data_IF_145839288567
#
_entry.id   IF_145839288567
#
_cell.length_a   1.000
_cell.length_b   1.000
_cell.length_c   1.000
_cell.angle_alpha   90.00
_cell.angle_beta   90.00
_cell.angle_gamma   90.00
#
_symmetry.space_group_name_H-M   'P 1'
#
loop_
_entity.id
_entity.type
_entity.pdbx_description
1 polymer ?
#
# COMPACT_ATOMS: atom_id res chain seq x y z
N UNK A 1 -33.95 7.40 -8.20
CA UNK A 1 -32.97 9.20 -7.61
C UNK A 1 -31.70 7.65 -7.59
N UNK A 2 -30.57 8.20 -8.44
CA UNK A 2 -29.45 7.50 -8.60
C UNK A 2 -28.53 8.29 -7.90
N UNK A 3 -27.84 7.33 -6.83
CA UNK A 3 -26.75 8.10 -6.05
C UNK A 3 -25.47 6.95 -6.66
N UNK A 4 -24.66 7.75 -8.02
CA UNK A 4 -22.94 6.87 -8.04
C UNK A 4 -22.16 7.89 -6.80
N UNK A 5 -21.76 6.99 -5.83
CA UNK A 5 -20.76 7.36 -5.26
C UNK A 5 -19.46 7.21 -5.62
N UNK A 6 -18.92 7.79 -6.73
CA UNK A 6 -17.54 7.21 -7.29
C UNK A 6 -16.34 8.15 -6.16
N UNK A 7 -16.35 7.36 -5.35
CA UNK A 7 -15.20 8.26 -4.27
C UNK A 7 -13.84 7.31 -3.68
N UNK A 8 -13.19 6.73 -4.27
CA UNK A 8 -12.21 6.05 -4.80
C UNK A 8 -11.08 7.15 -5.01
N UNK A 9 -10.27 8.03 -5.20
CA UNK A 9 -9.81 8.52 -5.41
C UNK A 9 -8.23 7.88 -6.08
N UNK A 10 -7.94 7.52 -6.94
CA UNK A 10 -7.70 6.36 -7.87
C UNK A 10 -6.02 7.14 -7.37
N UNK A 11 -5.42 6.90 -6.50
CA UNK A 11 -4.17 7.10 -6.19
C UNK A 11 -3.86 5.78 -5.26
N UNK A 12 -3.11 4.61 -5.84
CA UNK A 12 -2.85 3.51 -5.23
C UNK A 12 -1.50 3.60 -4.53
N UNK A 13 -1.54 3.99 -2.80
CA UNK A 13 0.20 3.66 -2.58
C UNK A 13 -0.22 2.42 -1.79
N UNK A 14 0.92 2.37 -2.15
CA UNK A 14 2.41 1.10 -1.91
C UNK A 14 3.31 0.56 -1.31
N UNK A 15 3.21 0.74 -0.35
CA UNK A 15 4.13 0.48 0.95
C UNK A 15 5.13 -0.99 0.71
N UNK A 16 6.06 -1.21 0.87
CA UNK A 16 6.86 -2.51 1.15
C UNK A 16 8.11 -2.72 2.22
N UNK A 17 7.98 -3.34 2.71
CA UNK A 17 9.04 -3.93 4.19
C UNK A 17 9.71 -4.99 3.34
N UNK A 18 10.92 -4.91 2.99
CA UNK A 18 12.21 -5.85 2.61
C UNK A 18 13.34 -6.20 3.51
N UNK A 19 13.70 -7.85 3.40
CA UNK A 19 14.97 -7.96 3.93
C UNK A 19 15.92 -8.61 2.41
N UNK A 20 17.21 -7.82 2.82
CA UNK A 20 18.03 -8.83 2.03
C UNK A 20 18.50 -10.02 2.58
N UNK A 21 18.04 -11.33 1.83
CA UNK A 21 17.77 -12.20 1.76
C UNK A 21 19.31 -12.88 1.48
N UNK A 22 20.24 -12.67 0.71
CA UNK A 22 21.29 -12.92 0.34
C UNK A 22 22.67 -12.73 0.84
N UNK A 23 23.92 -13.39 0.92
CA UNK A 23 24.91 -13.28 1.82
C UNK A 23 25.88 -12.02 1.45
N UNK A 24 25.00 -11.57 0.33
CA UNK A 24 25.82 -10.33 -0.40
C UNK A 24 25.07 -8.75 -0.51
N UNK A 25 25.70 -7.44 -0.23
CA UNK A 25 25.28 -6.77 -0.35
C UNK A 25 24.27 -6.35 -1.79
N UNK A 26 23.28 -5.74 -1.52
CA UNK A 26 22.07 -5.16 -2.79
C UNK A 26 22.54 -3.83 -2.53
N UNK A 27 22.54 -3.29 -4.20
CA UNK A 27 22.48 -1.32 -4.52
C UNK A 27 21.37 -1.47 -5.53
N UNK A 28 20.16 -2.40 -5.70
CA UNK A 28 19.20 -1.98 -6.27
C UNK A 28 18.04 -2.71 -6.02
N UNK A 29 16.50 -2.28 -6.66
CA UNK A 29 15.53 -3.19 -6.69
C UNK A 29 15.07 -3.10 -7.91
N UNK A 30 14.77 -4.28 -8.67
CA UNK A 30 14.08 -4.21 -9.27
C UNK A 30 12.60 -5.17 -9.58
N UNK A 31 11.40 -4.84 -9.61
CA UNK A 31 10.25 -5.15 -9.66
C UNK A 31 9.33 -5.68 -10.66
N UNK A 32 8.85 -6.37 -11.25
CA UNK A 32 8.02 -6.85 -12.73
C UNK A 32 6.38 -6.53 -11.75
N UNK A 33 5.76 -5.46 -12.56
CA UNK A 33 4.38 -5.32 -11.98
C UNK A 33 3.77 -5.75 -13.45
N UNK A 34 2.32 -6.11 -13.20
CA UNK A 34 1.34 -6.23 -14.14
C UNK A 34 0.28 -5.28 -13.92
N UNK A 35 0.26 -4.40 -14.88
CA UNK A 35 -1.15 -3.76 -14.44
C UNK A 35 -1.98 -3.95 -16.20
N UNK A 36 -3.32 -3.91 -15.42
CA UNK A 36 -4.55 -3.18 -16.88
C UNK A 36 -4.17 -1.88 -17.56
N UNK A 37 -3.74 -1.16 -17.01
CA UNK A 37 -3.37 0.19 -17.86
C UNK A 37 -2.50 -0.19 -18.89
N UNK A 38 -2.54 1.12 -19.59
CA UNK A 38 -1.40 1.38 -20.99
C UNK A 38 -0.06 1.89 -20.74
N UNK A 39 -0.20 2.55 -19.35
CA UNK A 39 0.97 3.44 -18.75
C UNK A 39 0.74 3.59 -17.26
N UNK A 40 2.14 3.34 -16.75
CA UNK A 40 1.57 3.83 -15.71
C UNK A 40 2.80 4.49 -15.23
N UNK A 41 2.14 6.07 -13.93
CA UNK A 41 3.14 7.09 -13.69
C UNK A 41 3.09 7.39 -11.98
N UNK A 42 4.19 7.18 -11.96
CA UNK A 42 4.89 7.41 -10.54
C UNK A 42 4.53 8.97 -9.62
N UNK A 43 3.26 8.99 -8.67
CA UNK A 43 2.70 10.59 -8.13
C UNK A 43 3.95 10.60 -7.32
N UNK A 44 4.33 9.86 -6.66
CA UNK A 44 5.08 10.26 -4.95
C UNK A 44 5.74 8.87 -4.84
N UNK A 45 6.78 9.12 -3.95
CA UNK A 45 7.87 8.07 -3.76
C UNK A 45 8.16 8.57 -1.73
N UNK A 46 8.35 6.85 -1.01
CA UNK A 46 9.05 7.09 0.01
C UNK A 46 10.42 7.33 -0.05
N UNK A 47 11.16 8.64 0.53
CA UNK A 47 12.39 9.14 0.28
C UNK A 47 12.96 9.55 1.65
N UNK A 48 12.27 8.33 2.67
CA UNK A 48 13.01 8.50 4.00
C UNK A 48 13.87 7.60 4.40
N UNK A 49 14.22 7.97 5.48
CA UNK A 49 15.84 7.44 5.91
C UNK A 49 15.86 5.71 6.55
N UNK A 50 14.41 4.95 6.12
CA UNK A 50 14.30 3.66 5.76
C UNK A 50 14.61 2.72 4.51
N UNK A 51 14.89 3.97 3.84
CA UNK A 51 15.36 3.03 2.20
C UNK A 51 16.55 3.74 1.65
N UNK A 52 17.78 2.50 1.26
CA UNK A 52 18.86 2.71 0.67
C UNK A 52 18.66 3.67 -0.55
N UNK A 53 17.89 4.06 -1.02
CA UNK A 53 17.94 3.76 -2.73
C UNK A 53 16.36 4.87 -2.97
N UNK A 54 16.51 6.19 -4.03
CA UNK A 54 15.08 7.07 -4.47
C UNK A 54 15.09 6.63 -5.42
N UNK A 55 14.20 7.73 -6.33
CA UNK A 55 14.13 8.64 -7.51
C UNK A 55 13.40 7.06 -8.29
N UNK A 56 12.15 6.26 -7.65
CA UNK A 56 12.12 5.07 -8.81
C UNK A 56 11.88 5.76 -9.89
N UNK A 57 11.97 4.97 -10.94
CA UNK A 57 11.37 4.73 -12.43
C UNK A 57 10.46 3.72 -12.48
N UNK A 58 9.57 3.87 -13.86
CA UNK A 58 9.11 2.66 -14.31
C UNK A 58 8.34 2.84 -15.92
N UNK A 59 8.69 2.21 -16.45
CA UNK A 59 8.86 1.39 -17.74
C UNK A 59 8.08 0.00 -18.19
N UNK A 60 7.09 0.56 -19.10
CA UNK A 60 6.26 -0.22 -19.98
C UNK A 60 6.91 -0.97 -20.41
N UNK A 61 7.18 -2.81 -20.10
CA UNK A 61 7.60 -3.86 -21.41
C UNK A 61 7.03 -4.25 -22.69
N UNK A 62 7.71 -4.73 -23.49
CA UNK A 62 7.07 -5.27 -24.41
C UNK A 62 6.44 -6.41 -24.36
N UNK A 63 5.10 -6.73 -24.93
CA UNK A 63 3.88 -7.72 -24.48
C UNK A 63 3.38 -7.81 -22.97
N UNK A 64 2.82 -8.74 -22.93
CA UNK A 64 1.71 -9.06 -21.77
C UNK A 64 1.81 -10.36 -21.45
N UNK A 65 1.62 -10.39 -20.20
CA UNK A 65 1.45 -11.34 -19.42
C UNK A 65 0.15 -12.15 -19.02
N UNK A 66 -0.12 -13.27 -19.31
CA UNK A 66 -1.34 -13.78 -18.08
C UNK A 66 -1.42 -14.54 -17.20
N UNK A 67 -2.05 -14.25 -16.03
CA UNK A 67 -2.14 -14.02 -15.17
C UNK A 67 -3.81 -14.30 -14.39
N UNK A 68 -3.71 -15.66 -13.75
CA UNK A 68 -5.31 -15.80 -12.96
C UNK A 68 -6.41 -16.06 -14.29
N UNK A 69 -6.36 -16.37 -15.99
CA UNK A 69 -7.03 -15.87 -16.84
C UNK A 69 -7.56 -14.56 -17.40
N UNK A 70 -6.53 -13.81 -16.83
CA UNK A 70 -6.64 -12.02 -17.06
C UNK A 70 -5.00 -12.01 -18.11
N UNK A 71 -5.24 -11.18 -18.97
CA UNK A 71 -3.92 -10.32 -19.70
C UNK A 71 -3.69 -9.20 -19.01
N UNK A 72 -2.57 -9.28 -18.49
CA UNK A 72 -2.25 -7.66 -18.44
C UNK A 72 -1.06 -7.16 -18.96
N UNK A 73 -0.60 -5.92 -19.16
CA UNK A 73 0.23 -4.94 -19.49
C UNK A 73 1.62 -5.58 -18.14
N UNK A 74 2.83 -5.78 -18.87
CA UNK A 74 3.69 -5.73 -18.14
C UNK A 74 4.89 -4.50 -17.78
N UNK A 75 5.11 -3.98 -17.12
CA UNK A 75 5.91 -2.66 -16.26
C UNK A 75 7.15 -3.60 -15.64
N UNK A 76 8.12 -2.70 -15.69
CA UNK A 76 9.82 -3.00 -14.74
C UNK A 76 9.55 -1.45 -14.46
N UNK A 77 9.60 -1.62 -12.71
CA UNK A 77 9.62 -0.74 -11.90
C UNK A 77 11.61 -1.08 -11.11
N UNK A 78 12.14 0.22 -11.14
CA UNK A 78 13.53 -0.25 -11.11
C UNK A 78 13.57 1.12 -10.22
N UNK A 79 14.83 0.49 -8.61
CA UNK A 79 15.12 1.70 -7.85
C UNK A 79 16.86 1.45 -7.34
N UNK A 80 17.33 2.28 -8.08
CA UNK A 80 18.63 1.76 -7.60
C UNK A 80 19.43 3.33 -7.53
N UNK A 81 18.79 4.84 -7.21
CA UNK A 81 19.65 5.97 -6.94
C UNK A 81 20.09 6.07 -5.56
N UNK A 82 21.27 5.76 -5.61
CA UNK A 82 21.75 5.85 -3.98
C UNK A 82 21.36 7.00 -3.64
N UNK A 83 20.79 7.07 -1.74
CA UNK A 83 20.93 7.86 -0.97
C UNK A 83 21.08 8.18 0.35
N UNK A 84 21.67 8.62 1.25
CA UNK A 84 21.69 8.37 3.44
C UNK A 84 20.85 7.81 3.46
N UNK A 85 20.67 6.69 3.90
CA UNK A 85 19.58 6.06 5.08
C UNK A 85 20.26 5.25 6.30
N UNK A 86 19.24 4.81 7.23
CA UNK A 86 19.46 4.41 8.57
C UNK A 86 20.28 3.02 8.36
N UNK A 87 20.12 2.34 7.73
CA UNK A 87 20.35 0.89 7.39
C UNK A 87 21.94 0.06 7.27
N UNK A 88 22.69 1.32 6.43
CA UNK A 88 23.99 1.04 6.53
C UNK A 88 24.70 2.08 5.19
N UNK A 89 25.72 1.50 4.55
CA UNK A 89 26.46 2.53 4.06
C UNK A 89 25.35 3.18 2.68
N UNK A 90 25.48 4.70 2.41
CA UNK A 90 24.50 5.19 1.74
C UNK A 90 24.33 4.15 0.16
N UNK A 91 23.31 3.85 0.05
CA UNK A 91 22.91 2.98 -1.53
C UNK A 91 23.28 1.77 -1.20
N UNK A 92 23.43 1.20 -0.21
CA UNK A 92 23.60 0.14 0.16
C UNK A 92 23.22 -0.70 1.42
N UNK A 93 22.18 -2.30 0.99
CA UNK A 93 21.36 -3.01 1.74
C UNK A 93 21.97 -4.07 2.19
N UNK A 94 23.05 -4.29 3.35
CA UNK A 94 23.71 -5.33 3.54
C UNK A 94 22.45 -6.48 3.83
N UNK A 95 23.34 -8.00 3.76
CA UNK A 95 22.73 -9.10 4.39
C UNK A 95 21.99 -9.14 5.33
N UNK A 96 20.62 -9.63 5.47
CA UNK A 96 19.65 -9.68 6.72
C UNK A 96 19.52 -8.14 7.11
N UNK A 97 19.61 -7.15 6.44
CA UNK A 97 18.99 -5.70 6.87
C UNK A 97 17.49 -5.44 6.08
N UNK A 98 16.68 -5.02 6.42
CA UNK A 98 15.46 -4.70 6.46
C UNK A 98 15.30 -3.42 5.73
N UNK A 99 14.98 -2.94 4.68
CA UNK A 99 14.68 -1.82 3.64
C UNK A 99 12.82 -1.57 3.68
N UNK A 100 13.11 -0.59 3.58
CA UNK A 100 11.31 0.39 3.50
C UNK A 100 11.22 1.06 1.96
N UNK A 101 11.00 0.38 1.12
CA UNK A 101 10.25 1.60 0.28
C UNK A 101 8.97 1.55 0.15
N UNK A 102 8.73 2.76 -0.47
CA UNK A 102 6.84 3.06 -1.36
C UNK A 102 6.87 3.53 -2.52
N UNK A 103 5.78 3.46 -3.13
CA UNK A 103 5.35 4.22 -4.42
C UNK A 103 4.48 4.38 -4.88
N UNK A 104 3.48 6.00 -4.88
CA UNK A 104 2.27 6.02 -5.17
C UNK A 104 1.81 5.95 -6.51
N UNK A 105 0.96 5.12 -7.33
CA UNK A 105 0.73 5.66 -8.44
C UNK A 105 -0.79 5.98 -9.32
N UNK A 106 -0.86 7.09 -10.06
CA UNK A 106 -1.66 7.33 -9.96
C UNK A 106 -2.21 6.61 -11.58
N UNK A 107 -3.46 5.49 -10.83
CA UNK A 107 -3.47 4.25 -12.09
C UNK A 107 -5.20 4.27 -11.34
N UNK A 108 -5.95 3.64 -11.83
CA UNK A 108 -7.07 3.64 -11.23
C UNK A 108 -7.62 2.00 -10.87
N UNK A 109 -6.54 1.40 -11.48
CA UNK A 109 -6.74 -0.38 -10.94
C UNK A 109 -5.57 -0.61 -9.95
N UNK A 110 -5.79 -2.17 -9.88
CA UNK A 110 -4.94 -2.67 -9.06
C UNK A 110 -3.81 -3.05 -9.80
N UNK A 111 -2.64 -3.09 -9.01
CA UNK A 111 -1.44 -3.55 -9.77
C UNK A 111 -1.40 -4.70 -8.89
N UNK A 112 -0.49 -5.71 -9.93
CA UNK A 112 -0.12 -7.27 -9.31
C UNK A 112 1.79 -6.88 -9.61
N UNK A 113 2.49 -7.01 -8.68
CA UNK A 113 3.61 -7.58 -8.35
C UNK A 113 3.80 -9.05 -8.69
N UNK A 114 5.10 -9.12 -9.89
CA UNK A 114 4.82 -10.92 -9.79
C UNK A 114 6.57 -11.27 -9.73
N UNK A 115 7.06 -10.53 -9.50
CA UNK A 115 8.70 -10.36 -8.77
C UNK A 115 9.29 -8.94 -8.71
N UNK A 116 10.57 -10.11 -7.65
CA UNK A 116 11.35 -9.27 -6.81
C UNK A 116 12.40 -9.35 -6.58
N UNK A 117 13.52 -8.16 -7.69
CA UNK A 117 15.03 -8.66 -7.42
C UNK A 117 15.88 -7.85 -7.01
N UNK A 118 16.70 -8.60 -6.03
CA UNK A 118 18.01 -7.43 -5.71
C UNK A 118 18.57 -6.92 -6.59
N UNK A 119 19.50 -5.90 -6.63
CA UNK A 119 20.96 -5.91 -7.70
C UNK A 119 21.82 -5.97 -7.16
N UNK A 120 22.92 -6.61 -7.64
CA UNK A 120 24.49 -6.04 -6.73
C UNK A 120 24.97 -4.96 -7.52
N UNK A 121 26.32 -4.19 -7.39
CA UNK A 121 26.92 -2.91 -7.56
C UNK A 121 27.09 -2.89 -9.12
N UNK A 122 27.19 -4.03 -10.27
CA UNK A 122 26.90 -4.48 -11.48
C UNK A 122 25.68 -4.19 -11.94
N UNK A 123 24.70 -3.95 -11.05
CA UNK A 123 23.50 -4.62 -11.84
C UNK A 123 22.90 -5.38 -12.08
N UNK A 124 23.60 -6.54 -11.81
CA UNK A 124 22.91 -8.09 -11.67
C UNK A 124 22.32 -8.41 -10.76
N UNK A 125 21.24 -9.23 -11.16
CA UNK A 125 20.25 -9.80 -10.04
C UNK A 125 21.09 -10.90 -9.36
N UNK A 126 20.49 -10.55 -8.02
CA UNK A 126 21.01 -11.29 -6.71
C UNK A 126 20.50 -12.27 -6.92
N UNK A 127 20.63 -13.92 -6.50
CA UNK A 127 20.30 -14.86 -6.64
C UNK A 127 19.02 -15.50 -5.66
N UNK A 128 19.08 -14.35 -4.67
CA UNK A 128 17.63 -14.44 -3.96
C UNK A 128 16.64 -13.59 -3.60
N UNK A 129 15.62 -13.45 -3.76
CA UNK A 129 14.44 -13.07 -4.02
C UNK A 129 13.70 -12.41 -2.84
N UNK A 130 13.41 -11.39 -2.26
CA UNK A 130 12.66 -10.98 -1.42
C UNK A 130 10.91 -11.71 -1.94
N UNK A 131 10.54 -12.51 -1.15
CA UNK A 131 9.01 -12.82 -1.27
C UNK A 131 8.27 -11.70 -1.07
N UNK A 132 7.25 -11.56 -2.03
CA UNK A 132 6.10 -10.17 -1.96
C UNK A 132 4.89 -11.31 -1.99
N UNK A 133 4.03 -10.63 -1.21
CA UNK A 133 2.54 -11.43 -1.66
C UNK A 133 1.56 -10.60 -2.89
N UNK A 134 1.44 -11.05 -3.54
CA UNK A 134 0.42 -10.46 -4.56
C UNK A 134 -1.07 -10.32 -3.90
N UNK A 135 -1.53 -9.20 -3.88
CA UNK A 135 -3.04 -8.04 -3.71
C UNK A 135 -3.56 -7.75 -4.33
N UNK A 136 -4.53 -7.36 -4.57
CA UNK A 136 -5.56 -6.27 -4.99
C UNK A 136 -6.04 -4.85 -3.97
N UNK A 137 -5.94 -3.48 -4.67
CA UNK A 137 -6.83 -2.27 -4.08
C UNK A 137 -8.00 -2.35 -3.64
N UNK A 138 -8.89 -3.73 -4.01
CA UNK A 138 -9.90 -4.00 -3.81
C UNK A 138 -10.99 -3.84 -4.65
N UNK A 139 -12.04 -4.59 -5.31
CA UNK A 139 -12.94 -4.20 -5.78
C UNK A 139 -14.70 -4.94 -5.47
N UNK A 140 -15.49 -3.68 -5.66
CA UNK A 140 -16.46 -3.43 -5.35
C UNK A 140 -17.61 -4.88 -6.36
N UNK A 141 -18.25 -6.35 -5.33
CA UNK A 141 -19.07 -7.26 -6.03
C UNK A 141 -20.00 -6.64 -6.33
N UNK A 142 -20.72 -6.04 -7.18
CA UNK A 142 -21.96 -5.24 -7.67
C UNK A 142 -23.27 -6.69 -7.44
N UNK A 143 -22.67 -7.80 -7.33
CA UNK A 143 -24.12 -8.99 -7.12
C UNK A 143 -24.39 -8.90 -5.75
N UNK A 144 -22.59 -9.80 -4.86
CA UNK A 144 -22.81 -9.85 -3.46
C UNK A 144 -22.96 -8.25 -2.92
N UNK A 145 -22.78 -7.08 -3.44
CA UNK A 145 -22.86 -5.84 -2.48
C UNK A 145 -21.12 -6.01 -1.69
N UNK A 146 -20.86 -6.87 -1.99
CA UNK A 146 -19.27 -7.12 -1.00
C UNK A 146 -18.42 -6.05 -1.69
N UNK A 147 -17.33 -5.21 -0.59
CA UNK A 147 -16.36 -4.55 -1.01
C UNK A 147 -14.75 -5.93 -0.50
N UNK A 148 -14.29 -6.47 -1.74
CA UNK A 148 -13.57 -7.74 -1.16
C UNK A 148 -12.22 -6.76 -1.61
N UNK A 149 -11.37 -7.41 -0.41
CA UNK A 149 -9.44 -7.27 -0.90
C UNK A 149 -8.97 -8.36 -1.39
N UNK A 150 -8.52 -8.89 -2.25
CA UNK A 150 -7.72 -9.81 -2.92
C UNK A 150 -5.84 -10.54 -2.32
N UNK A 151 -5.87 -11.48 -2.05
CA UNK A 151 -4.71 -11.64 -1.62
C UNK A 151 -4.03 -13.08 -3.06
N UNK A 152 -3.27 -13.04 -3.34
CA UNK A 152 -2.99 -14.19 -4.15
C UNK A 152 -1.47 -15.12 -4.37
N UNK A 153 -1.32 -16.25 -4.31
CA UNK A 153 0.15 -16.83 -4.41
C UNK A 153 0.79 -16.37 -5.77
N UNK A 154 1.43 -15.56 -6.25
CA UNK A 154 2.18 -15.70 -7.51
C UNK A 154 2.88 -17.07 -7.93
N UNK A 155 3.31 -17.80 -7.71
CA UNK A 155 3.29 -19.40 -7.80
C UNK A 155 2.50 -20.23 -7.55
N UNK A 156 1.26 -20.06 -8.42
CA UNK A 156 0.30 -20.46 -8.22
C UNK A 156 -0.21 -21.53 -9.22
N UNK A 157 0.52 -21.89 -10.18
CA UNK A 157 0.77 -22.57 -11.53
C UNK A 157 0.94 -24.25 -11.10
N UNK A 158 0.60 -24.35 -9.66
CA UNK A 158 0.30 -25.96 -9.27
C UNK A 158 1.96 -26.61 -9.27
N UNK A 159 2.84 -25.76 -9.93
CA UNK A 159 4.62 -26.42 -10.21
C UNK A 159 5.05 -26.15 -8.84
N UNK A 160 5.13 -25.04 -7.84
CA UNK A 160 5.85 -24.44 -6.66
C UNK A 160 5.06 -24.77 -5.18
N UNK A 161 5.64 -25.51 -4.64
CA UNK A 161 5.41 -26.00 -3.17
C UNK A 161 5.60 -25.46 -2.41
N UNK A 162 5.35 -24.11 -2.60
CA UNK A 162 5.06 -23.26 -1.43
C UNK A 162 4.29 -22.73 -0.76
N UNK A 163 3.90 -23.10 0.37
CA UNK A 163 2.44 -22.84 1.05
C UNK A 163 2.64 -21.26 1.45
N UNK A 164 2.08 -19.85 0.84
CA UNK A 164 1.80 -18.96 1.83
C UNK A 164 0.99 -18.90 2.54
N UNK A 165 1.16 -17.95 3.66
CA UNK A 165 0.56 -18.04 4.76
C UNK A 165 0.56 -16.78 5.47
N UNK A 166 -0.38 -16.25 5.58
CA UNK A 166 -1.03 -14.91 5.61
C UNK A 166 -1.31 -15.16 7.45
N UNK A 167 -0.48 -13.95 8.44
CA UNK A 167 -0.60 -13.67 9.72
C UNK A 167 -0.72 -12.60 9.51
N UNK A 168 -1.48 -12.00 11.42
CA UNK A 168 -1.48 -10.76 11.48
C UNK A 168 -1.95 -9.88 10.48
N UNK A 169 -2.89 -10.05 9.99
CA UNK A 169 -3.47 -8.88 8.65
C UNK A 169 -4.17 -7.96 9.44
N UNK A 170 -4.36 -6.93 9.46
CA UNK A 170 -5.32 -5.60 10.28
C UNK A 170 -5.22 -4.58 8.57
N UNK A 171 -6.90 -4.70 8.74
CA UNK A 171 -7.28 -3.91 7.88
C UNK A 171 -7.95 -2.29 8.95
N UNK A 172 -7.57 -1.47 8.35
CA UNK A 172 -8.15 -0.06 8.50
C UNK A 172 -9.09 0.99 7.41
N UNK A 173 -10.45 1.07 8.00
CA UNK A 173 -10.91 2.73 7.61
C UNK A 173 -10.16 3.72 7.51
N UNK A 174 -9.42 4.36 6.70
CA UNK A 174 -9.25 6.13 6.71
C UNK A 174 -9.83 7.08 6.15
N UNK A 175 -10.25 7.80 6.89
CA UNK A 175 -11.01 9.32 6.26
C UNK A 175 -10.15 9.90 5.27
N UNK A 176 -8.86 9.78 5.12
CA UNK A 176 -8.41 10.52 3.80
C UNK A 176 -6.58 9.94 3.79
N UNK A 177 -6.25 10.22 2.61
CA UNK A 177 -4.90 9.34 2.20
C UNK A 177 -3.70 9.79 3.26
N UNK A 178 -3.39 8.20 3.79
CA UNK A 178 -1.99 8.23 4.35
C UNK A 178 -0.99 9.08 3.74
N UNK A 179 0.24 9.49 4.22
CA UNK A 179 1.14 10.12 3.98
C UNK A 179 2.47 9.02 3.91
N UNK A 180 2.62 8.72 2.60
CA UNK A 180 3.59 7.38 2.39
C UNK A 180 4.58 7.66 3.35
N UNK A 181 5.66 8.99 4.01
CA UNK A 181 6.61 8.56 4.73
C UNK A 181 6.02 8.41 6.38
N UNK A 182 5.11 7.80 6.52
CA UNK A 182 4.32 7.74 7.76
C UNK A 182 4.01 6.03 7.67
N UNK A 183 4.00 5.80 6.58
CA UNK A 183 3.63 4.20 6.67
C UNK A 183 4.23 3.16 6.80
N UNK A 184 4.68 3.30 7.84
CA UNK A 184 5.95 2.57 8.76
C UNK A 184 5.23 1.97 9.93
N UNK A 185 6.23 1.18 10.01
CA UNK A 185 5.53 -0.43 11.70
C UNK A 185 5.77 0.73 12.96
N UNK A 186 4.87 0.82 14.04
CA UNK A 186 4.88 1.00 14.63
C UNK A 186 4.89 2.91 14.61
N UNK A 187 4.97 3.21 13.40
CA UNK A 187 4.83 5.15 13.28
C UNK A 187 2.78 5.45 13.22
N UNK A 188 2.83 6.77 14.05
CA UNK A 188 0.98 7.05 13.83
C UNK A 188 1.12 7.74 11.97
N UNK A 189 0.01 7.25 11.81
CA UNK A 189 -0.59 7.64 10.58
C UNK A 189 -1.07 9.02 10.32
N UNK A 190 0.04 9.65 9.53
CA UNK A 190 -0.23 11.55 9.38
C UNK A 190 -1.06 11.35 8.45
N UNK A 191 -2.09 11.97 7.80
CA UNK A 191 -2.20 12.54 6.53
C UNK A 191 -1.18 13.74 5.74
N UNK A 192 -2.06 13.83 4.39
CA UNK A 192 -0.93 14.54 3.87
C UNK A 192 -0.82 15.95 3.80
N UNK A 193 -1.33 16.73 5.07
CA UNK A 193 -1.86 17.71 6.05
C UNK A 193 -0.76 17.34 7.24
N UNK A 194 0.19 16.48 7.47
CA UNK A 194 0.88 16.43 8.70
C UNK A 194 -0.39 15.97 9.58
N UNK A 195 -1.81 15.92 9.61
CA UNK A 195 -2.50 15.70 10.79
C UNK A 195 -2.44 14.27 11.07
N UNK A 196 -2.71 13.93 12.65
CA UNK A 196 -2.93 12.68 12.77
C UNK A 196 -4.06 11.36 11.49
N UNK A 197 -4.15 10.88 11.94
CA UNK A 197 -5.42 9.89 10.74
C UNK A 197 -5.76 9.11 12.24
N UNK A 198 -7.25 9.48 12.30
CA UNK A 198 -7.49 8.69 13.76
C UNK A 198 -8.06 7.17 12.35
N UNK A 199 -7.78 5.92 12.75
CA UNK A 199 -7.88 5.04 11.54
C UNK A 199 -9.03 4.56 12.58
N UNK A 200 -10.19 3.70 12.01
CA UNK A 200 -10.88 2.78 12.64
C UNK A 200 -10.56 1.57 11.88
N UNK A 201 -10.01 0.73 13.16
CA UNK A 201 -9.71 -0.99 13.02
C UNK A 201 -10.53 -1.65 12.26
N UNK A 202 -11.08 -2.54 11.73
CA UNK A 202 -12.10 -2.98 10.61
C UNK A 202 -12.28 -4.34 11.86
N UNK A 203 -13.21 -3.87 13.09
CA UNK A 203 -13.03 -5.13 14.13
C UNK A 203 -14.33 -6.40 13.80
N UNK A 204 -14.88 -6.62 12.76
CA UNK A 204 -15.27 -7.93 11.78
C UNK A 204 -14.46 -8.26 10.87
N UNK A 205 -13.87 -9.72 11.22
CA UNK A 205 -13.71 -10.64 10.08
C UNK A 205 -12.31 -11.46 10.76
N UNK A 206 -12.76 -12.71 10.30
CA UNK A 206 -11.49 -13.84 10.83
C UNK A 206 -10.25 -13.28 10.55
N UNK A 207 -9.49 -12.04 10.44
CA UNK A 207 -7.91 -11.79 9.86
C UNK A 207 -6.46 -12.04 10.84
N UNK A 208 -7.41 -12.61 12.28
CA UNK A 208 -6.44 -12.60 13.32
C UNK A 208 -5.82 -13.95 12.82
N UNK A 209 -6.19 -15.03 11.90
CA UNK A 209 -5.69 -16.73 12.20
C UNK A 209 -4.86 -16.84 11.17
N UNK A 210 -3.86 -17.21 11.24
CA UNK A 210 -2.87 -17.75 9.88
C UNK A 210 -3.86 -18.80 9.10
N UNK A 211 -3.16 -18.31 7.69
CA UNK A 211 -4.25 -18.62 7.25
C UNK A 211 -3.42 -18.73 5.63
N UNK A 212 -3.83 -20.12 5.17
CA UNK A 212 -2.50 -20.51 4.22
C UNK A 212 -3.21 -20.30 2.24
N UNK A 213 -2.79 -19.28 2.11
CA UNK A 213 -3.35 -18.78 0.57
C UNK A 213 -2.53 -19.80 -0.31
N UNK A 214 -3.21 -20.22 -0.78
CA UNK A 214 -3.52 -21.37 -2.11
C UNK A 214 -2.93 -20.47 -3.87
N UNK A 215 -3.99 -19.91 -3.76
CA UNK A 215 -4.66 -18.89 -5.11
C UNK A 215 -5.09 -17.79 -5.01
N UNK A 216 -6.40 -17.31 -5.50
CA UNK A 216 -6.83 -15.98 -5.46
C UNK A 216 -7.98 -16.61 -4.09
N UNK A 217 -7.70 -15.72 -2.96
CA UNK A 217 -8.27 -15.44 -1.89
C UNK A 217 -9.05 -14.62 -1.55
N UNK A 218 -10.71 -14.23 -1.91
CA UNK A 218 -10.98 -13.27 -1.53
C UNK A 218 -11.27 -13.26 -0.16
N UNK A 219 -11.25 -11.67 0.72
CA UNK A 219 -11.59 -11.37 1.67
C UNK A 219 -12.58 -9.93 1.81
N UNK A 220 -13.92 -10.49 1.78
CA UNK A 220 -14.49 -9.13 2.17
C UNK A 220 -14.50 -8.09 3.60
N UNK A 221 -14.01 -7.24 2.95
CA UNK A 221 -14.36 -6.13 4.22
C UNK A 221 -15.24 -4.77 4.31
N UNK A 222 -16.19 -5.08 3.53
CA UNK A 222 -17.08 -4.02 3.37
C UNK A 222 -18.59 -4.54 3.14
N UNK A 223 -19.55 -4.03 3.23
CA UNK A 223 -20.71 -4.60 2.53
C UNK A 223 -21.46 -3.18 1.97
N UNK A 224 -22.27 -2.91 0.82
CA UNK A 224 -23.18 -2.23 0.66
C UNK A 224 -24.00 -1.31 0.91
N UNK A 225 -24.20 -2.34 1.88
CA UNK A 225 -25.74 -2.73 3.39
C UNK A 225 -25.46 -1.51 4.36
N UNK A 226 -23.69 -1.81 4.73
CA UNK A 226 -23.17 -2.00 6.17
C UNK A 226 -23.82 -0.31 6.52
N UNK A 227 -24.28 -0.06 7.73
CA UNK A 227 -24.20 1.36 8.10
C UNK A 227 -23.39 2.63 7.88
N UNK A 228 -23.66 3.61 7.42
CA UNK A 228 -22.47 4.71 7.27
C UNK A 228 -22.00 5.02 8.21
N UNK A 229 -20.58 4.95 8.83
CA UNK A 229 -20.25 5.43 9.50
C UNK A 229 -20.09 6.95 9.70
N UNK A 230 -20.13 8.00 10.59
CA UNK A 230 -19.96 9.52 11.05
C UNK A 230 -18.52 9.08 11.63
N UNK A 231 -17.52 9.54 10.67
CA UNK A 231 -16.05 9.00 11.63
C UNK A 231 -15.33 10.09 12.23
N UNK A 232 -16.08 11.69 12.64
CA UNK A 232 -15.55 12.34 13.55
C UNK A 232 -16.95 13.53 14.08
N UNK A 233 -17.32 13.63 15.16
CA UNK A 233 -17.65 15.24 15.29
C UNK A 233 -16.60 15.61 16.07
N UNK A 234 -16.32 17.08 15.76
CA UNK A 234 -14.84 17.60 16.18
C UNK A 234 -15.89 18.55 17.29
N UNK A 235 -15.94 18.28 18.64
CA UNK A 235 -16.40 19.33 19.42
C UNK A 235 -15.48 19.83 19.89
N UNK A 236 -16.10 20.92 19.82
CA UNK A 236 -14.92 22.58 20.47
C UNK A 236 -15.27 22.74 22.07
N UNK A 237 -13.97 21.98 23.01
CA UNK A 237 -14.18 22.38 24.04
C UNK A 237 -14.78 23.77 24.69
N UNK A 238 -15.32 24.63 25.04
CA UNK A 238 -15.89 25.40 25.81
C UNK A 238 -14.44 26.12 25.86
N UNK A 239 -14.16 27.28 25.02
CA UNK A 239 -13.22 28.35 25.52
C UNK A 239 -13.24 29.40 26.82
N UNK A 240 -13.58 29.22 27.63
CA UNK A 240 -13.37 30.23 28.81
C UNK A 240 -12.60 31.50 27.93
N UNK A 241 -12.73 32.06 27.33
CA UNK A 241 -12.30 33.49 26.97
C UNK A 241 -11.66 34.41 28.12
N UNK A 242 -10.94 34.15 29.04
CA UNK A 242 -10.19 35.14 29.73
C UNK A 242 -8.74 34.86 29.46
N UNK A 243 -8.65 36.30 28.10
CA UNK A 243 -7.19 37.20 28.12
C UNK A 243 -6.87 36.77 26.63
N UNK A 244 -6.88 38.19 25.88
CA UNK A 244 -6.08 38.52 25.41
C UNK A 244 -4.89 38.03 24.24
N UNK A 245 -5.51 37.12 23.48
CA UNK A 245 -4.98 36.73 22.28
C UNK A 245 -5.53 37.19 20.46
N UNK A 246 -4.63 37.83 20.23
CA UNK A 246 -5.55 38.44 18.76
C UNK A 246 -4.91 37.35 17.41
N UNK A 247 -4.73 35.87 18.05
CA UNK A 247 -4.65 35.29 17.02
C UNK A 247 -6.12 34.35 16.84
N UNK A 248 -6.88 34.58 15.93
CA UNK A 248 -8.10 33.81 15.55
C UNK A 248 -7.58 32.00 15.31
N UNK A 249 -7.15 31.92 16.65
CA UNK A 249 -7.44 30.24 16.70
C UNK A 249 -8.52 29.29 15.64
N UNK A 250 -8.16 29.24 14.36
CA UNK A 250 -9.17 28.50 13.19
C UNK A 250 -9.56 26.85 13.99
N UNK A 251 -10.49 26.98 14.30
CA UNK A 251 -10.92 25.89 14.91
C UNK A 251 -12.23 25.41 14.10
N UNK A 252 -11.33 24.31 13.50
CA UNK A 252 -12.33 23.45 12.31
C UNK A 252 -13.85 22.53 13.59
N UNK A 253 -14.95 23.35 13.77
CA UNK A 253 -16.14 22.69 14.34
C UNK A 253 -16.76 22.07 12.92
N UNK A 254 -17.24 20.85 13.51
CA UNK A 254 -17.74 20.14 11.91
C UNK A 254 -17.52 19.12 12.45
N UNK A 255 -18.79 18.47 11.70
CA UNK A 255 -18.64 16.76 11.30
C UNK A 255 -18.01 16.00 10.08
N UNK A 256 -16.89 15.15 10.19
CA UNK A 256 -16.18 14.95 8.91
C UNK A 256 -17.40 13.57 9.12
N UNK A 257 -17.80 13.99 8.01
CA UNK A 257 -19.04 12.23 7.29
C UNK A 257 -17.53 11.63 6.44
N UNK A 258 -17.62 10.84 7.01
CA UNK A 258 -17.11 9.36 6.13
C UNK A 258 -17.67 9.04 5.66
N UNK A 259 -17.82 8.93 4.15
CA UNK A 259 -18.91 8.32 2.83
C UNK A 259 -18.12 7.42 3.20
N UNK A 260 -19.18 5.99 3.60
CA UNK A 260 -19.05 4.51 3.31
C UNK A 260 -19.32 4.24 1.62
N UNK A 261 -18.04 3.22 1.41
CA UNK A 261 -17.11 2.89 1.84
C UNK A 261 -16.12 3.62 1.76
N UNK A 262 -15.48 3.71 3.29
CA UNK A 262 -14.34 5.01 3.39
C UNK A 262 -13.40 5.19 2.25
N UNK A 263 -12.86 6.77 1.83
CA UNK A 263 -12.19 7.11 0.67
C UNK A 263 -10.73 6.01 0.45
N UNK A 264 -10.68 5.45 1.25
CA UNK A 264 -9.14 4.51 1.36
C UNK A 264 -9.69 3.67 2.54
N UNK A 265 -9.01 2.80 1.95
CA UNK A 265 -8.57 1.61 2.90
C UNK A 265 -6.67 1.39 3.06
N UNK A 266 -6.56 1.35 4.18
CA UNK A 266 -4.90 0.97 4.78
C UNK A 266 -4.80 -0.62 5.35
N UNK A 267 -3.87 -1.16 4.74
CA UNK A 267 -3.79 -2.73 4.87
C UNK A 267 -1.99 -2.58 5.61
N UNK A 268 -2.01 -3.63 6.88
CA UNK A 268 -0.56 -4.21 7.45
C UNK A 268 -0.63 -5.44 7.23
#
# INVERSE_FOLDING_TARGET
LLAYNLGLNVKTLHNWDFINPNNEDAYGLLMKILSKADDLTIANYYHGPWSPWTEPEITKLTGTETFQDETYNVFQFNLSTAQSWSGGPDGVAPPGVKVHIGVGLNEPDAIIIRETTLLDDEDTALPLSSRLLGYDAGTADLLSGDFELRFFNQDSDGTGSQDFVLRDLEVYFVPRMIDINTMLDGVTPLGLDGLPIFATKINETGFLKERQIIDNEPFSIAHLTDPRSIDNTYDCPNQNLDGFYTELIYCPSGTALSLFPSTYVYVI
#
